data_IF_997505450983
#
_entry.id   IF_997505450983
#
_cell.length_a   1.000
_cell.length_b   1.000
_cell.length_c   1.000
_cell.angle_alpha   90.00
_cell.angle_beta   90.00
_cell.angle_gamma   90.00
#
_symmetry.space_group_name_H-M   'P 1'
#
loop_
_entity.id
_entity.type
_entity.pdbx_description
1 polymer ?
#
# COMPACT_ATOMS: atom_id res chain seq x y z
N UNK A 1 2.43 -9.07 -14.72
CA UNK A 1 1.87 -7.98 -14.63
C UNK A 1 1.00 -8.64 -13.57
N UNK A 2 0.97 -8.04 -11.90
CA UNK A 2 0.17 -8.19 -11.18
C UNK A 2 -0.73 -7.08 -10.45
N UNK A 3 -1.94 -7.63 -9.53
CA UNK A 3 -2.65 -6.72 -8.84
C UNK A 3 -2.09 -6.67 -7.72
N UNK A 4 -1.62 -5.35 -7.07
CA UNK A 4 -1.55 -5.08 -5.57
C UNK A 4 -2.65 -5.14 -4.89
N UNK A 5 -3.07 -5.39 -3.86
CA UNK A 5 -4.15 -5.16 -3.27
C UNK A 5 -3.80 -4.48 -1.75
N UNK A 6 -3.54 -3.42 -0.77
CA UNK A 6 -3.33 -2.70 0.20
C UNK A 6 -4.25 -2.64 0.78
N UNK A 7 -4.63 -2.98 2.29
CA UNK A 7 -5.67 -2.92 3.23
C UNK A 7 -4.56 -1.58 4.36
N UNK A 8 -5.66 -1.17 4.40
CA UNK A 8 -5.20 0.02 5.54
C UNK A 8 -6.57 0.60 6.45
N UNK A 9 -6.19 1.57 7.10
CA UNK A 9 -6.92 2.95 7.72
C UNK A 9 -7.09 3.79 7.15
N UNK A 10 -8.57 4.07 7.23
CA UNK A 10 -9.37 5.44 6.73
C UNK A 10 -10.17 6.24 7.69
N UNK A 11 -10.17 7.58 7.59
CA UNK A 11 -11.40 7.99 8.21
C UNK A 11 -12.16 8.85 7.08
N UNK A 12 -13.45 8.41 7.51
CA UNK A 12 -14.56 9.21 6.64
C UNK A 12 -15.73 9.46 7.58
N UNK A 13 -16.25 11.12 7.78
CA UNK A 13 -17.79 11.36 8.57
C UNK A 13 -16.90 11.18 10.00
N UNK A 14 -15.83 11.09 10.39
CA UNK A 14 -15.72 11.31 12.15
C UNK A 14 -15.35 9.81 12.44
N UNK A 15 -15.51 8.66 11.71
CA UNK A 15 -15.62 7.37 12.16
C UNK A 15 -13.78 6.65 11.04
N UNK A 16 -13.17 6.21 11.52
CA UNK A 16 -12.19 5.10 11.47
C UNK A 16 -13.07 3.93 10.97
N UNK A 17 -12.57 3.44 9.83
CA UNK A 17 -12.91 2.32 9.06
C UNK A 17 -11.82 1.54 8.16
N UNK A 18 -12.04 0.34 7.64
CA UNK A 18 -10.72 -0.18 6.52
C UNK A 18 -10.83 -0.22 5.37
N UNK A 19 -10.02 0.46 4.69
CA UNK A 19 -10.31 0.54 3.15
C UNK A 19 -9.20 -0.49 2.48
N UNK A 20 -9.39 -0.72 1.52
CA UNK A 20 -8.70 -0.98 0.19
C UNK A 20 -8.27 -0.53 -0.85
N UNK A 21 -6.94 -0.71 -1.72
CA UNK A 21 -7.08 0.24 -2.87
C UNK A 21 -6.26 -0.85 -3.47
N UNK A 22 -6.47 -1.03 -4.75
CA UNK A 22 -5.48 -2.28 -5.65
C UNK A 22 -5.06 -1.92 -6.97
N UNK A 23 -4.07 -1.95 -7.21
CA UNK A 23 -2.82 -1.59 -8.58
C UNK A 23 -2.39 -1.92 -9.33
N UNK A 24 -3.02 -2.12 -10.76
CA UNK A 24 -2.00 -3.11 -11.39
C UNK A 24 -0.57 -2.41 -12.00
N UNK A 25 0.33 -3.31 -11.49
CA UNK A 25 2.20 -3.06 -11.91
C UNK A 25 2.33 -4.40 -12.67
N UNK A 26 3.58 -4.06 -13.50
CA UNK A 26 4.68 -4.98 -13.53
C UNK A 26 5.08 -5.79 -12.54
N UNK A 27 5.67 -7.09 -12.95
CA UNK A 27 6.23 -8.03 -11.95
C UNK A 27 6.79 -7.30 -11.36
N UNK A 28 8.16 -6.72 -11.38
CA UNK A 28 9.37 -6.13 -10.91
C UNK A 28 8.52 -5.45 -10.02
N UNK A 29 7.97 -4.26 -9.94
CA UNK A 29 7.46 -3.89 -9.48
C UNK A 29 6.28 -4.04 -8.02
N UNK A 30 5.74 -5.47 -8.41
CA UNK A 30 5.21 -6.36 -8.23
C UNK A 30 6.03 -7.22 -6.65
N UNK A 31 6.93 -7.68 -7.45
CA UNK A 31 7.85 -8.05 -6.37
C UNK A 31 8.75 -7.37 -5.54
N UNK A 32 9.03 -5.97 -5.40
CA UNK A 32 9.87 -5.22 -4.57
C UNK A 32 8.77 -4.82 -4.03
N UNK A 33 7.30 -4.65 -4.06
CA UNK A 33 6.61 -4.41 -3.01
C UNK A 33 6.25 -5.42 -2.25
N UNK A 34 5.93 -6.23 -2.41
CA UNK A 34 5.88 -7.36 -1.62
C UNK A 34 7.03 -7.79 -0.62
N UNK A 35 8.60 -8.16 -1.15
CA UNK A 35 9.36 -8.13 -0.72
C UNK A 35 9.83 -6.62 0.57
N UNK A 36 9.41 -5.67 0.17
CA UNK A 36 9.27 -4.66 1.19
C UNK A 36 8.24 -5.03 2.45
N UNK A 37 7.27 -5.87 1.88
CA UNK A 37 6.06 -5.37 3.54
C UNK A 37 5.89 -6.55 4.32
N UNK A 38 6.58 -7.90 3.63
CA UNK A 38 6.25 -9.63 3.34
C UNK A 38 7.55 -10.26 3.75
N UNK A 39 8.17 -9.44 3.20
CA UNK A 39 9.90 -10.12 3.76
C UNK A 39 10.95 -9.21 3.50
N UNK A 40 10.85 -8.16 4.59
CA UNK A 40 11.79 -6.30 4.35
C UNK A 40 13.46 -7.04 4.24
N UNK A 41 13.92 -8.18 5.13
CA UNK A 41 15.09 -8.42 5.23
C UNK A 41 16.00 -8.69 4.09
N UNK A 42 14.74 -9.10 2.85
CA UNK A 42 15.64 -9.25 1.25
C UNK A 42 15.86 -8.27 0.95
N UNK A 43 15.53 -6.78 1.51
CA UNK A 43 16.08 -5.71 0.50
C UNK A 43 16.77 -4.60 1.62
N UNK A 44 17.75 -3.96 1.04
CA UNK A 44 18.30 -2.35 1.96
C UNK A 44 17.29 -1.58 3.23
N UNK A 45 17.85 -1.32 4.26
CA UNK A 45 16.57 -0.37 4.58
C UNK A 45 16.19 0.63 4.29
N UNK A 46 16.79 1.38 3.62
CA UNK A 46 16.54 2.76 2.81
C UNK A 46 15.47 2.45 1.76
N UNK A 47 15.74 1.26 1.00
CA UNK A 47 14.53 0.47 -0.39
C UNK A 47 13.61 -0.06 0.32
N UNK A 48 13.87 -0.36 1.59
CA UNK A 48 12.28 -0.69 2.53
C UNK A 48 11.33 0.49 3.05
N UNK A 49 11.85 1.31 3.03
CA UNK A 49 11.16 2.86 3.68
C UNK A 49 10.81 3.42 2.47
N UNK A 50 11.45 3.76 1.19
CA UNK A 50 11.62 4.15 0.48
C UNK A 50 9.76 3.90 -0.64
N UNK A 51 10.12 2.55 -0.39
CA UNK A 51 8.78 1.36 -1.45
C UNK A 51 7.52 1.70 -0.16
N UNK A 52 7.51 1.67 1.23
CA UNK A 52 6.40 1.64 2.11
C UNK A 52 5.89 3.22 2.19
N UNK A 53 6.99 4.11 1.99
CA UNK A 53 6.43 5.27 1.76
C UNK A 53 5.56 5.85 0.67
N UNK A 54 6.42 5.14 -0.64
CA UNK A 54 5.71 5.68 -1.62
C UNK A 54 4.04 4.75 -1.75
N UNK A 55 3.86 3.60 -1.03
CA UNK A 55 2.89 2.77 -1.25
C UNK A 55 1.45 3.79 -0.26
N UNK A 56 2.38 4.34 0.97
CA UNK A 56 1.38 5.34 1.72
C UNK A 56 0.70 6.64 1.41
N UNK A 57 1.74 7.17 0.00
CA UNK A 57 1.32 8.11 -0.79
C UNK A 57 0.46 7.78 -1.75
N UNK A 58 0.64 6.44 -2.19
CA UNK A 58 -0.58 6.12 -3.26
C UNK A 58 -1.95 6.01 -2.20
N UNK A 59 -2.14 4.97 -1.01
CA UNK A 59 -2.95 5.07 -0.54
C UNK A 59 -3.67 6.04 -0.12
N UNK A 60 -2.91 7.42 0.38
CA UNK A 60 -3.30 8.69 1.03
C UNK A 60 -3.99 9.66 -0.26
N UNK A 61 -3.43 9.31 -1.59
CA UNK A 61 -3.70 10.16 -2.67
C UNK A 61 -5.08 9.30 -3.45
N UNK A 62 -5.74 7.93 -2.72
CA UNK A 62 -6.88 7.24 -3.25
C UNK A 62 -7.57 7.99 -2.47
N UNK A 63 -7.64 7.82 -0.85
CA UNK A 63 -8.50 8.17 -0.13
C UNK A 63 -8.82 9.70 0.08
N UNK A 64 -7.89 10.64 -0.81
CA UNK A 64 -8.37 11.90 -1.13
C UNK A 64 -9.62 12.48 -2.59
N UNK A 65 -8.99 11.41 -3.08
CA UNK A 65 -9.82 11.23 -4.38
C UNK A 65 -11.35 10.86 -4.26
N UNK A 66 -11.25 10.32 -2.58
CA UNK A 66 -12.89 9.26 -2.41
C UNK A 66 -13.65 10.41 -1.49
N UNK A 67 -12.60 11.54 -0.98
CA UNK A 67 -13.60 12.33 -0.04
C UNK A 67 -13.01 11.73 1.57
N UNK A 68 -11.86 10.91 2.08
CA UNK A 68 -11.91 10.21 2.92
C UNK A 68 -10.17 10.10 3.06
N UNK A 69 -9.63 10.36 4.63
CA UNK A 69 -8.72 10.62 5.15
C UNK A 69 -7.84 9.56 5.51
N UNK A 70 -6.56 9.09 4.72
CA UNK A 70 -5.63 8.16 5.22
C UNK A 70 -4.99 7.90 6.44
N UNK A 71 -5.17 7.18 7.18
CA UNK A 71 -4.19 7.12 8.60
C UNK A 71 -2.93 6.89 8.12
N UNK A 72 -1.65 7.64 8.66
CA UNK A 72 -0.66 7.80 8.11
C UNK A 72 -0.17 6.24 8.85
N UNK A 73 0.83 5.37 8.07
CA UNK A 73 1.50 4.15 8.80
C UNK A 73 0.41 3.24 9.45
N UNK A 74 -0.95 2.93 8.32
CA UNK A 74 -1.68 1.92 8.58
C UNK A 74 -1.89 0.66 8.01
N UNK A 75 -1.16 0.92 6.73
CA UNK A 75 -1.00 -0.45 5.79
C UNK A 75 -0.74 -1.75 6.88
N UNK A 76 -1.83 -2.53 6.88
CA UNK A 76 -1.58 -3.79 7.28
C UNK A 76 -1.02 -4.76 6.64
N UNK A 77 -2.21 -5.19 5.68
CA UNK A 77 -1.58 -6.06 4.46
C UNK A 77 -1.43 -5.67 2.79
N UNK A 78 -0.68 -6.61 2.28
CA UNK A 78 -0.26 -6.11 0.97
C UNK A 78 -0.01 -7.51 0.14
N UNK A 79 -1.45 -7.81 -0.84
CA UNK A 79 -1.68 -8.97 -1.14
C UNK A 79 -1.16 -8.55 -2.80
N UNK A 80 -0.26 -9.93 -3.16
CA UNK A 80 0.04 -9.67 -5.08
C UNK A 80 -1.40 -10.61 -5.32
N UNK A 81 -1.56 -10.68 -6.31
CA UNK A 81 -2.77 -11.87 -7.62
C UNK A 81 -1.61 -11.40 -8.57
N UNK A 82 -2.02 -12.90 -9.48
CA UNK A 82 -2.17 -12.43 -11.04
C UNK A 82 -2.69 -12.13 -11.78
N UNK A 83 -2.83 -11.74 -12.48
CA UNK A 83 -4.25 -11.17 -13.48
C UNK A 83 -4.79 -12.03 -14.47
#
# INVERSE_FOLDING_TARGET
>A
MKNITFTYDSWMDGEQGEACMTVMVDDERAEMLDAAFNAPAKLPKTKVLILKNKAARLCNACECIRGREYVSGSIKTVEVKEV
#
